data_IF_466751968715
#
_entry.id   IF_466751968715
#
_cell.length_a   1.000
_cell.length_b   1.000
_cell.length_c   1.000
_cell.angle_alpha   90.00
_cell.angle_beta   90.00
_cell.angle_gamma   90.00
#
_symmetry.space_group_name_H-M   'P 1'
#
loop_
_entity.id
_entity.type
_entity.pdbx_description
1 polymer ?
#
# COMPACT_ATOMS: atom_id res chain seq x y z
N UNK A 1 -16.20 1.38 20.39
CA UNK A 1 -16.40 1.14 19.19
C UNK A 1 -16.43 -0.27 19.21
N UNK A 2 -17.34 -0.99 18.55
CA UNK A 2 -18.08 -2.61 18.44
C UNK A 2 -16.26 -2.78 16.92
N UNK A 3 -16.15 -3.75 17.52
CA UNK A 3 -14.97 -3.77 17.09
C UNK A 3 -15.30 -5.00 15.85
N UNK A 4 -15.79 -4.55 14.32
CA UNK A 4 -16.29 -4.75 13.58
C UNK A 4 -15.24 -6.27 13.30
N UNK A 5 -15.45 -7.09 13.15
CA UNK A 5 -14.12 -8.04 12.84
C UNK A 5 -14.25 -7.74 10.64
N UNK A 6 -12.88 -7.84 10.06
CA UNK A 6 -12.95 -7.93 8.75
C UNK A 6 -14.06 -7.47 8.08
N UNK A 7 -13.39 -5.86 8.55
CA UNK A 7 -13.84 -4.72 7.92
C UNK A 7 -12.94 -3.33 7.00
N UNK A 8 -11.63 -3.71 7.37
CA UNK A 8 -10.89 -2.85 6.99
C UNK A 8 -10.56 -3.19 5.38
N UNK A 9 -10.51 -2.05 4.14
CA UNK A 9 -9.92 -2.50 3.22
C UNK A 9 -8.00 -1.55 3.18
N UNK A 10 -7.43 -2.23 3.36
CA UNK A 10 -6.10 -2.16 3.42
C UNK A 10 -5.28 -1.72 2.32
N UNK A 11 -4.81 -0.17 1.99
CA UNK A 11 -4.45 0.14 0.73
C UNK A 11 -2.82 0.35 1.14
N UNK A 12 -1.86 -0.20 0.10
CA UNK A 12 -0.51 0.37 0.11
C UNK A 12 -0.03 0.49 -1.48
N UNK A 13 0.89 1.59 -1.13
CA UNK A 13 0.95 2.43 -2.30
C UNK A 13 0.15 3.10 -2.74
N UNK A 14 0.28 3.61 -4.03
CA UNK A 14 -0.18 4.66 -4.94
C UNK A 14 -1.17 3.88 -6.40
N UNK A 15 -2.27 3.43 -6.00
CA UNK A 15 -2.76 3.11 -6.64
C UNK A 15 -3.72 4.03 -7.81
N UNK A 16 -4.38 3.34 -8.69
CA UNK A 16 -4.64 4.38 -9.98
C UNK A 16 -5.69 5.09 -9.18
N UNK A 17 -6.78 6.19 -9.45
CA UNK A 17 -7.81 6.87 -9.38
C UNK A 17 -9.09 6.04 -9.36
N UNK A 18 -8.75 5.70 -10.71
CA UNK A 18 -10.04 4.69 -10.91
C UNK A 18 -10.59 3.52 -10.56
N UNK A 19 -9.86 3.28 -9.35
CA UNK A 19 -9.79 2.19 -8.10
C UNK A 19 -11.24 3.16 -7.10
N UNK A 20 -11.19 4.54 -7.03
CA UNK A 20 -11.99 4.82 -6.25
C UNK A 20 -13.20 5.07 -6.28
N UNK A 21 -13.84 4.57 -7.10
CA UNK A 21 -15.16 4.32 -7.77
C UNK A 21 -15.43 2.99 -7.10
N UNK A 22 -14.50 2.19 -7.49
CA UNK A 22 -14.78 0.68 -7.21
C UNK A 22 -15.17 0.41 -5.50
N UNK A 23 -14.30 1.46 -4.70
CA UNK A 23 -14.39 1.54 -3.29
C UNK A 23 -16.01 2.13 -2.73
N UNK A 24 -16.70 2.86 -3.52
CA UNK A 24 -17.68 3.56 -3.69
C UNK A 24 -19.11 2.65 -3.93
N UNK A 25 -18.86 1.94 -5.24
CA UNK A 25 -20.11 1.38 -5.84
C UNK A 25 -19.68 -0.48 -4.77
N UNK A 26 -18.53 -0.76 -3.93
CA UNK A 26 -18.69 -1.75 -2.83
C UNK A 26 -19.23 -1.52 -1.72
N UNK A 27 -19.67 0.20 -1.31
CA UNK A 27 -20.25 0.63 0.28
C UNK A 27 -19.21 0.73 1.16
N UNK A 28 -17.71 0.55 0.56
CA UNK A 28 -16.55 0.19 1.72
C UNK A 28 -16.40 1.25 2.44
N UNK A 29 -16.75 1.48 3.97
CA UNK A 29 -16.65 2.80 4.74
C UNK A 29 -15.33 2.53 5.63
N UNK A 30 -14.58 1.76 5.80
CA UNK A 30 -13.52 1.49 6.71
C UNK A 30 -11.95 1.64 5.38
N UNK A 31 -11.88 2.56 5.23
CA UNK A 31 -10.81 2.59 4.02
C UNK A 31 -9.19 2.92 5.24
N UNK A 32 -8.48 1.94 4.99
CA UNK A 32 -7.03 2.53 6.10
C UNK A 32 -6.03 2.88 4.26
N UNK A 33 -5.14 3.60 4.56
CA UNK A 33 -4.00 3.84 4.23
C UNK A 33 -2.43 3.78 4.57
N UNK A 34 -1.40 3.24 4.19
CA UNK A 34 -0.43 2.94 4.90
C UNK A 34 0.41 4.14 4.23
N UNK A 35 1.18 4.93 5.24
CA UNK A 35 1.98 6.26 4.88
C UNK A 35 3.02 6.32 3.51
N UNK A 36 3.19 5.09 3.23
CA UNK A 36 4.69 4.95 2.24
C UNK A 36 5.82 5.75 2.22
N UNK A 37 6.42 5.07 3.81
CA UNK A 37 7.95 5.54 3.95
C UNK A 37 8.69 4.95 2.42
N UNK A 38 9.69 5.65 2.09
CA UNK A 38 10.38 7.21 2.93
C UNK A 38 9.45 8.60 2.28
N UNK A 39 9.39 8.25 1.31
CA UNK A 39 8.65 9.74 0.86
C UNK A 39 7.14 10.02 1.44
N UNK A 40 6.47 9.08 1.85
CA UNK A 40 4.97 9.47 2.24
C UNK A 40 3.95 10.12 1.54
N UNK A 41 4.14 9.25 -0.12
CA UNK A 41 3.16 9.79 -0.98
C UNK A 41 1.53 9.33 -0.93
N UNK A 42 1.98 8.21 0.11
CA UNK A 42 -0.04 8.12 0.75
C UNK A 42 -0.48 8.72 1.01
N UNK A 43 0.49 8.91 2.35
CA UNK A 43 -0.13 10.06 3.14
C UNK A 43 -0.54 11.14 2.78
N UNK A 44 0.17 11.61 1.80
CA UNK A 44 0.17 13.40 1.00
C UNK A 44 -0.90 13.23 0.03
N UNK A 45 -0.43 12.22 -0.96
CA UNK A 45 -1.40 12.24 -2.46
C UNK A 45 -2.21 11.86 -2.14
N UNK A 46 -2.27 10.31 -2.17
CA UNK A 46 -2.99 9.30 -1.68
C UNK A 46 -4.49 10.01 -0.42
N UNK A 47 -4.15 10.33 0.31
CA UNK A 47 -5.29 11.03 0.94
C UNK A 47 -5.77 12.01 0.84
N UNK A 48 -5.35 13.19 -0.21
CA UNK A 48 -5.92 14.03 -0.85
C UNK A 48 -6.71 13.85 -1.81
N UNK A 49 -6.56 12.70 -2.98
CA UNK A 49 -7.23 12.47 -3.72
C UNK A 49 -8.65 11.42 -3.20
N UNK A 50 -8.33 10.33 -2.05
CA UNK A 50 -9.54 9.78 -1.49
C UNK A 50 -10.61 10.92 -1.15
N UNK A 51 -10.12 12.38 -0.09
CA UNK A 51 -10.83 13.12 0.07
C UNK A 51 -11.69 14.04 -0.83
N UNK A 52 -10.82 13.97 -1.75
CA UNK A 52 -11.68 14.93 -3.05
C UNK A 52 -13.08 13.87 -3.48
N UNK A 53 -13.07 13.07 -3.55
CA UNK A 53 -13.91 12.11 -3.56
C UNK A 53 -14.89 11.57 -2.65
N UNK A 54 -14.52 12.12 -1.56
CA UNK A 54 -16.36 12.38 -0.52
C UNK A 54 -15.58 10.78 0.50
N UNK A 55 -14.13 9.87 0.21
CA UNK A 55 -13.80 8.99 0.80
C UNK A 55 -12.93 9.26 1.81
N UNK A 56 -12.94 9.39 3.07
CA UNK A 56 -12.11 9.88 4.42
C UNK A 56 -11.23 8.75 4.46
N UNK A 57 -9.99 8.15 4.75
CA UNK A 57 -9.18 7.39 4.87
C UNK A 57 -8.79 7.69 6.02
N UNK A 58 -8.35 6.59 6.91
CA UNK A 58 -7.79 6.42 8.15
C UNK A 58 -6.05 6.09 8.00
N UNK A 59 -5.27 7.44 7.63
CA UNK A 59 -3.84 7.19 7.50
C UNK A 59 -2.81 6.16 8.89
N UNK A 60 -2.35 5.23 8.57
CA UNK A 60 -1.63 4.43 9.82
C UNK A 60 0.36 4.40 9.43
N UNK A 61 0.75 4.19 10.00
CA UNK A 61 2.29 3.88 9.86
C UNK A 61 2.32 2.37 9.08
N UNK A 62 3.49 2.08 8.36
CA UNK A 62 3.58 0.52 7.34
C UNK A 62 3.74 -0.21 8.35
N UNK A 63 3.90 -0.22 9.53
CA UNK A 63 4.69 -1.13 10.47
C UNK A 63 3.16 -1.10 11.40
N UNK A 64 2.14 -0.43 11.52
CA UNK A 64 1.37 -0.99 12.26
C UNK A 64 0.46 -1.63 11.58
N UNK A 65 0.29 -1.97 10.04
CA UNK A 65 -0.49 -3.17 9.37
C UNK A 65 -0.24 -4.67 10.04
N UNK A 66 1.06 -5.23 10.60
CA UNK A 66 0.42 -6.13 11.34
C UNK A 66 -0.31 -6.20 12.62
N UNK A 67 -0.43 -5.26 13.40
CA UNK A 67 -1.34 -5.21 14.30
C UNK A 67 -2.98 -5.45 14.24
N UNK A 68 -3.48 -4.75 12.69
CA UNK A 68 -4.76 -4.86 12.34
C UNK A 68 -4.76 -6.20 11.95
N UNK A 69 -3.74 -7.23 11.28
CA UNK A 69 -3.78 -8.56 10.81
C UNK A 69 -4.11 -9.47 12.20
N UNK A 70 -3.33 -9.09 13.10
CA UNK A 70 -3.48 -10.15 14.12
C UNK A 70 -4.71 -9.56 14.91
N UNK A 71 -4.94 -8.63 15.20
CA UNK A 71 -6.73 -8.58 15.34
C UNK A 71 -7.54 -8.76 14.62
N UNK A 72 -7.22 -9.34 13.02
CA UNK A 72 -8.45 -9.85 12.57
C UNK A 72 -9.54 -8.77 12.15
N UNK A 73 -8.97 -7.68 11.70
CA UNK A 73 -9.71 -6.51 11.37
C UNK A 73 -9.61 -6.00 9.55
N UNK A 74 -8.30 -6.80 9.07
CA UNK A 74 -8.39 -6.60 7.65
C UNK A 74 -8.79 -7.37 6.78
N UNK A 75 -10.23 -7.08 6.14
CA UNK A 75 -11.01 -7.53 5.13
C UNK A 75 -10.52 -8.32 3.60
N UNK A 76 -9.53 -7.43 3.30
CA UNK A 76 -8.50 -7.29 1.81
C UNK A 76 -7.53 -6.21 1.82
N UNK A 77 -6.58 -6.70 1.38
CA UNK A 77 -5.21 -5.98 1.08
C UNK A 77 -5.83 -5.35 -0.29
N UNK A 78 -5.24 -4.19 -0.63
CA UNK A 78 -5.33 -3.30 -2.06
C UNK A 78 -3.46 -2.94 -2.38
N UNK A 79 -2.85 -3.49 -3.40
CA UNK A 79 -1.47 -3.52 -3.37
C UNK A 79 -1.35 -2.69 -4.81
N UNK A 80 -0.78 -1.55 -4.85
CA UNK A 80 0.18 -1.19 -6.43
C UNK A 80 0.82 -2.24 -6.83
N UNK A 81 0.94 -2.32 -8.33
CA UNK A 81 2.10 -3.04 -9.35
C UNK A 81 2.09 -2.20 -10.11
N UNK A 82 3.22 -2.42 -10.69
CA UNK A 82 4.09 -1.80 -11.25
C UNK A 82 4.41 -2.51 -12.80
N UNK A 83 5.00 -3.84 -12.36
CA UNK A 83 5.45 -5.19 -13.67
C UNK A 83 4.25 -6.19 -12.82
N UNK A 84 3.92 -7.03 -13.96
CA UNK A 84 3.50 -8.40 -13.11
C UNK A 84 3.88 -9.45 -14.50
N UNK A 85 4.37 -10.96 -13.99
CA UNK A 85 4.39 -11.73 -14.57
C UNK A 85 4.09 -12.98 -13.66
N UNK A 86 4.17 -14.62 -14.37
CA UNK A 86 3.70 -15.38 -13.65
C UNK A 86 4.41 -15.67 -12.55
N UNK A 87 5.68 -15.77 -12.27
CA UNK A 87 6.50 -15.66 -10.68
C UNK A 87 5.69 -14.51 -9.68
N UNK A 88 5.37 -13.65 -10.31
CA UNK A 88 4.80 -12.29 -8.85
C UNK A 88 4.65 -11.04 -9.78
N UNK A 89 4.66 -10.34 -9.14
CA UNK A 89 4.96 -8.81 -9.43
C UNK A 89 6.13 -7.69 -8.53
N UNK A 90 6.62 -6.88 -9.08
CA UNK A 90 6.98 -5.93 -8.81
C UNK A 90 6.15 -4.42 -8.35
N UNK A 91 6.21 -4.37 -6.87
CA UNK A 91 5.23 -3.80 -5.79
C UNK A 91 6.49 -2.41 -5.37
N UNK A 92 5.14 -1.54 -4.63
CA UNK A 92 5.76 -0.43 -4.13
C UNK A 92 6.61 -1.38 -2.49
N UNK A 93 7.21 -0.81 -2.09
CA UNK A 93 8.08 -1.39 -0.87
C UNK A 93 7.20 -1.81 0.06
N UNK A 94 7.35 -2.39 1.13
CA UNK A 94 6.49 -3.12 2.04
C UNK A 94 5.17 -4.22 1.80
N UNK A 95 4.61 -4.34 0.42
CA UNK A 95 4.09 -5.13 -0.26
C UNK A 95 4.14 -6.43 0.05
N UNK A 96 5.72 -6.73 0.23
CA UNK A 96 6.11 -8.52 0.46
C UNK A 96 5.40 -8.65 1.71
N UNK A 97 5.55 -7.59 2.70
CA UNK A 97 5.52 -8.20 4.00
C UNK A 97 3.42 -8.42 4.22
N UNK A 98 3.24 -7.09 3.36
CA UNK A 98 1.73 -7.54 3.22
C UNK A 98 0.80 -8.81 2.45
N UNK A 99 1.40 -9.23 1.60
CA UNK A 99 1.46 -10.57 1.12
C UNK A 99 1.58 -11.82 1.97
N UNK A 100 2.87 -11.85 2.95
CA UNK A 100 3.21 -12.45 4.02
C UNK A 100 2.02 -12.66 4.94
N UNK A 101 1.80 -11.29 5.41
CA UNK A 101 0.75 -11.55 6.46
C UNK A 101 -0.64 -11.86 5.96
N UNK A 102 -0.95 -11.35 4.63
CA UNK A 102 -2.41 -11.81 3.79
C UNK A 102 -2.53 -13.43 3.64
N UNK A 103 -1.11 -13.97 3.75
CA UNK A 103 -1.25 -15.58 3.25
C UNK A 103 -1.26 -16.71 4.61
N UNK A 104 -0.68 -15.73 5.56
CA UNK A 104 -0.54 -15.95 6.91
C UNK A 104 -1.92 -16.20 7.55
N UNK A 105 -2.64 -14.69 7.40
CA UNK A 105 -3.98 -14.40 8.16
C UNK A 105 -5.57 -14.95 7.42
N UNK A 106 -5.31 -15.61 6.35
CA UNK A 106 -5.97 -15.82 4.98
C UNK A 106 -7.09 -14.56 4.55
N UNK A 107 -6.16 -13.52 4.28
CA UNK A 107 -6.39 -12.16 3.61
C UNK A 107 -6.22 -12.36 2.47
N UNK A 108 -7.34 -11.58 1.51
CA UNK A 108 -6.65 -11.54 0.12
C UNK A 108 -6.02 -10.34 0.13
N UNK A 109 -4.59 -10.52 -1.15
CA UNK A 109 -4.20 -9.63 -1.35
C UNK A 109 -4.01 -9.25 -3.10
N UNK A 110 -4.90 -8.28 -3.57
CA UNK A 110 -5.14 -7.69 -4.58
C UNK A 110 -3.98 -6.69 -5.15
N UNK A 111 -3.58 -7.03 -6.17
CA UNK A 111 -3.05 -6.39 -6.90
C UNK A 111 -3.74 -5.04 -7.92
N UNK A 112 -3.54 -3.92 -7.96
CA UNK A 112 -4.19 -3.07 -8.82
C UNK A 112 -2.88 -1.94 -9.25
N UNK A 113 -3.15 -1.83 -10.51
CA UNK A 113 -2.08 -0.67 -11.46
C UNK A 113 -1.74 0.11 -10.36
N UNK A 114 -0.64 0.56 -10.85
CA UNK A 114 0.00 1.67 -10.01
C UNK A 114 0.14 3.17 -10.67
N UNK A 115 -0.28 4.23 -9.95
CA UNK A 115 -0.79 5.52 -10.78
C UNK A 115 0.91 6.03 -11.52
N UNK A 116 2.12 5.46 -10.59
CA UNK A 116 3.46 5.82 -11.60
C UNK A 116 4.65 5.00 -11.42
N UNK A 117 4.86 4.69 -11.95
CA UNK A 117 6.07 3.41 -12.00
C UNK A 117 7.64 4.38 -11.35
N UNK A 118 7.91 3.65 -10.22
CA UNK A 118 9.17 3.76 -9.24
C UNK A 118 10.31 2.84 -9.82
N UNK A 119 11.96 3.87 -10.12
CA UNK A 119 13.16 2.96 -10.16
C UNK A 119 13.35 2.30 -8.54
N UNK A 120 14.10 1.41 -8.95
CA UNK A 120 14.93 0.16 -7.60
C UNK A 120 15.14 0.92 -5.86
N UNK A 121 15.71 2.13 -6.49
CA UNK A 121 16.16 2.88 -5.46
C UNK A 121 16.49 4.02 -4.98
N UNK A 122 16.27 4.45 -4.21
CA UNK A 122 15.86 5.78 -3.26
C UNK A 122 17.30 6.36 -3.29
N UNK A 123 16.95 7.73 -2.90
CA UNK A 123 18.45 8.36 -2.15
C UNK A 123 18.59 8.13 -1.02
N UNK A 124 19.67 8.22 0.07
CA UNK A 124 19.93 7.90 1.30
C UNK A 124 19.17 9.00 2.07
N UNK A 125 19.13 9.81 1.75
CA UNK A 125 18.75 11.01 2.23
C UNK A 125 16.83 10.96 2.70
N UNK A 126 16.53 9.96 1.34
CA UNK A 126 15.10 9.74 2.20
C UNK A 126 14.51 8.82 2.93
N UNK A 127 15.90 8.13 3.60
CA UNK A 127 15.50 7.59 5.14
C UNK A 127 15.84 8.37 6.11
N UNK A 128 17.24 9.11 5.77
CA UNK A 128 17.93 9.84 6.58
C UNK A 128 17.25 11.00 7.62
N UNK A 129 16.30 11.67 6.09
CA UNK A 129 15.59 12.74 6.87
C UNK A 129 13.89 12.94 6.60
N UNK A 130 13.77 13.90 7.04
CA UNK A 130 12.06 13.67 7.16
C UNK A 130 11.93 15.37 6.67
N UNK A 131 11.13 15.66 6.07
CA UNK A 131 10.60 17.50 5.65
C UNK A 131 11.54 18.11 5.50
N UNK A 132 12.95 17.72 5.39
CA UNK A 132 13.68 18.39 4.69
C UNK A 132 14.77 18.35 6.35
N UNK A 133 14.76 17.98 7.64
CA UNK A 133 15.11 17.78 9.11
C UNK A 133 15.57 16.61 8.94
N UNK A 134 17.40 16.20 9.11
CA UNK A 134 17.88 15.15 9.29
C UNK A 134 17.30 14.56 10.55
N UNK A 135 16.84 13.46 10.82
CA UNK A 135 16.30 12.68 11.74
C UNK A 135 17.57 11.30 12.07
N UNK A 136 18.33 10.95 11.16
CA UNK A 136 19.08 9.97 11.70
C UNK A 136 20.79 10.84 12.25
N UNK A 137 21.43 10.58 12.94
CA UNK A 137 22.93 10.72 13.48
C UNK A 137 23.92 10.95 12.17
N UNK A 138 24.77 11.88 12.41
CA UNK A 138 25.52 12.22 11.53
C UNK A 138 26.46 10.37 11.38
N UNK A 139 27.18 10.63 9.91
CA UNK A 139 27.78 8.82 9.77
C UNK A 139 26.71 8.08 9.73
N UNK A 140 25.70 7.82 9.86
CA UNK A 140 24.52 6.99 9.28
C UNK A 140 24.49 6.72 8.13
N UNK A 141 24.20 5.58 7.41
CA UNK A 141 24.68 5.26 5.92
C UNK A 141 22.66 4.70 5.89
N UNK A 142 22.41 5.42 4.43
CA UNK A 142 21.19 4.87 4.50
C UNK A 142 20.43 3.89 3.58
N UNK A 143 19.61 3.14 3.21
CA UNK A 143 19.43 2.24 2.05
C UNK A 143 18.16 2.26 1.70
N UNK A 144 17.59 1.99 0.84
CA UNK A 144 16.16 2.33 0.09
C UNK A 144 16.05 1.82 -0.75
N UNK A 145 15.40 0.89 -1.05
CA UNK A 145 14.96 -0.06 -1.86
C UNK A 145 13.49 0.54 -1.70
N UNK A 146 12.77 0.98 -3.05
CA UNK A 146 11.56 1.61 -3.13
C UNK A 146 10.50 0.57 -3.95
N UNK A 147 10.98 -0.50 -4.30
CA UNK A 147 10.24 -1.80 -4.64
C UNK A 147 10.38 -2.98 -4.23
N UNK A 148 9.52 -3.71 -4.30
CA UNK A 148 10.23 -5.02 -3.75
C UNK A 148 9.05 -5.88 -4.98
N UNK A 149 10.02 -7.43 -5.03
CA UNK A 149 9.20 -8.28 -5.73
C UNK A 149 8.22 -8.98 -4.59
N UNK A 150 7.32 -9.51 -5.23
CA UNK A 150 6.16 -10.08 -4.60
C UNK A 150 5.84 -11.33 -5.15
N UNK A 151 6.00 -12.72 -4.77
CA UNK A 151 5.99 -14.12 -5.34
C UNK A 151 4.21 -13.95 -5.78
N UNK A 152 3.58 -14.70 -6.71
CA UNK A 152 2.77 -15.22 -7.17
C UNK A 152 1.63 -15.86 -6.04
N UNK A 153 2.50 -16.48 -5.36
CA UNK A 153 1.99 -17.40 -4.28
C UNK A 153 1.24 -16.71 -2.95
N UNK A 154 1.49 -15.16 -3.09
CA UNK A 154 1.45 -14.19 -2.12
C UNK A 154 -0.17 -13.34 -2.55
N UNK A 155 0.07 -13.40 -3.74
CA UNK A 155 -1.26 -12.95 -4.24
C UNK A 155 -2.26 -13.46 -4.99
N UNK A 156 -3.48 -12.94 -4.65
CA UNK A 156 -5.14 -13.26 -4.22
C UNK A 156 -5.46 -13.45 -5.89
N UNK A 157 -5.47 -12.10 -6.44
CA UNK A 157 -5.86 -11.42 -7.89
C UNK A 157 -5.28 -10.20 -8.13
N UNK A 158 -5.34 -10.47 -9.97
CA UNK A 158 -4.69 -8.78 -9.98
C UNK A 158 -5.29 -8.56 -11.19
N UNK A 159 -5.49 -7.00 -10.64
CA UNK A 159 -6.39 -6.74 -11.75
C UNK A 159 -5.62 -6.14 -12.63
N UNK A 160 -6.13 -5.56 -14.20
CA UNK A 160 -5.66 -4.86 -14.81
C UNK A 160 -6.58 -3.29 -14.82
N UNK A 161 -5.86 -2.09 -15.32
CA UNK A 161 -6.67 -0.84 -15.85
C UNK A 161 -7.36 -0.87 -16.41
N UNK A 162 -9.13 -0.96 -16.59
CA UNK A 162 -10.30 -1.05 -16.93
C UNK A 162 -9.55 0.01 -18.44
N UNK A 163 -9.23 0.23 -19.27
CA UNK A 163 -9.11 0.29 -20.82
C UNK A 163 -8.90 -0.66 -22.08
N UNK A 164 -9.80 -0.94 -22.53
CA UNK A 164 -9.51 -1.87 -24.20
C UNK A 164 -9.91 -2.63 -24.19
N UNK A 165 -10.62 -3.16 -24.32
CA UNK A 165 -11.49 -4.12 -24.97
C UNK A 165 -12.02 -3.46 -26.83
#
# INVERSE_FOLDING_TARGET
>A
MQDNKNNIILIQGMVDESLFDLLKERGEINVFILEGRPRLKAANILSKELNKRQITPTLIADNMAGFLFKRNLVKEVWVSYQKVDKKGARCDTGALVLGVLGKRHQVPVNLYPAAAQKGAQGKQSDILSFNGVRVAPKGVKGYVPLTDWVPAKYISKVHSCGCCC
#
